data_IF_667367194046
#
_entry.id   IF_667367194046
#
_cell.length_a   1.000
_cell.length_b   1.000
_cell.length_c   1.000
_cell.angle_alpha   90.00
_cell.angle_beta   90.00
_cell.angle_gamma   90.00
#
_symmetry.space_group_name_H-M   'P 1'
#
loop_
_entity.id
_entity.type
_entity.pdbx_description
1 polymer ?
#
# COMPACT_ATOMS: atom_id res chain seq x y z
N UNK A 1 10.13 13.40 -22.10
CA UNK A 1 10.23 13.54 -21.08
C UNK A 1 10.28 12.14 -20.12
N UNK A 2 11.19 11.44 -20.17
CA UNK A 2 10.64 10.12 -19.23
C UNK A 2 11.03 10.32 -17.82
N UNK A 3 9.70 9.43 -17.49
CA UNK A 3 9.51 9.52 -15.67
C UNK A 3 10.42 8.29 -15.59
N UNK A 4 11.37 8.41 -14.20
CA UNK A 4 12.35 7.39 -13.82
C UNK A 4 11.77 7.08 -12.47
N UNK A 5 12.05 5.82 -11.66
CA UNK A 5 12.28 5.32 -10.84
C UNK A 5 12.48 6.54 -9.45
N UNK A 6 13.62 7.08 -9.65
CA UNK A 6 13.90 8.18 -8.72
C UNK A 6 12.60 9.10 -8.19
N UNK A 7 12.39 9.79 -9.57
CA UNK A 7 10.98 10.76 -9.32
C UNK A 7 10.00 10.29 -8.21
N UNK A 8 9.74 8.74 -8.71
CA UNK A 8 8.30 7.80 -8.26
C UNK A 8 8.98 7.86 -6.31
N UNK A 9 10.15 7.71 -6.33
CA UNK A 9 10.18 7.18 -4.71
C UNK A 9 10.55 8.87 -4.24
N UNK A 10 11.44 9.59 -5.01
CA UNK A 10 11.15 11.15 -4.19
C UNK A 10 9.59 11.55 -3.78
N UNK A 11 8.70 10.88 -4.73
CA UNK A 11 7.12 11.47 -4.36
C UNK A 11 6.62 10.71 -3.28
N UNK A 12 6.96 9.18 -3.41
CA UNK A 12 6.64 8.97 -1.98
C UNK A 12 7.26 9.48 -0.41
N UNK A 13 8.17 9.61 -0.86
CA UNK A 13 8.90 9.79 0.83
C UNK A 13 8.34 11.31 0.74
N UNK A 14 8.27 12.44 -0.30
CA UNK A 14 7.27 13.76 0.14
C UNK A 14 6.13 13.87 0.48
N UNK A 15 5.33 13.02 -0.34
CA UNK A 15 3.61 13.19 -0.14
C UNK A 15 3.26 12.69 1.48
N UNK A 16 3.18 12.83 2.39
CA UNK A 16 2.58 12.01 3.70
C UNK A 16 0.78 11.55 3.41
N UNK A 17 0.12 12.49 2.52
CA UNK A 17 -1.27 11.91 3.01
C UNK A 17 -1.81 11.74 1.21
N UNK A 18 -1.52 11.49 0.18
CA UNK A 18 -1.73 11.26 -1.15
C UNK A 18 -0.71 11.24 -2.22
N UNK A 19 -1.20 9.71 -2.57
CA UNK A 19 -0.21 8.98 -3.21
C UNK A 19 -0.70 8.39 -4.47
N UNK A 20 -2.07 9.13 -5.00
CA UNK A 20 -2.27 8.85 -6.36
C UNK A 20 -2.24 9.14 -7.36
N UNK A 21 -1.55 8.56 -8.28
CA UNK A 21 -1.11 8.99 -10.14
C UNK A 21 -1.12 10.46 -10.30
N UNK A 22 -2.65 10.76 -10.08
CA UNK A 22 -2.92 11.82 -10.34
C UNK A 22 -2.25 13.06 -9.66
N UNK A 23 -2.46 13.20 -8.71
CA UNK A 23 -1.61 13.65 -7.32
C UNK A 23 -0.40 13.59 -7.98
N UNK A 24 0.44 12.65 -8.27
CA UNK A 24 2.03 12.81 -8.73
C UNK A 24 1.77 13.61 -9.92
N UNK A 25 1.36 13.12 -10.90
CA UNK A 25 0.77 14.03 -12.17
C UNK A 25 0.52 15.51 -11.62
N UNK A 26 -0.22 16.63 -10.78
CA UNK A 26 -0.34 17.46 -10.38
C UNK A 26 0.93 18.74 -10.14
N UNK A 27 1.79 17.40 -9.71
CA UNK A 27 3.05 18.17 -9.05
C UNK A 27 4.36 17.73 -10.05
N UNK A 28 4.18 16.80 -11.26
CA UNK A 28 5.06 16.82 -12.06
C UNK A 28 4.72 16.95 -13.16
N UNK A 29 4.21 18.14 -13.58
CA UNK A 29 4.02 19.40 -14.36
C UNK A 29 4.09 18.85 -16.35
N UNK A 30 5.03 17.79 -15.86
CA UNK A 30 6.21 17.33 -17.05
C UNK A 30 5.35 16.03 -17.45
N UNK A 31 4.63 15.23 -16.79
CA UNK A 31 4.64 14.02 -17.08
C UNK A 31 2.60 13.64 -17.07
N UNK A 32 2.39 13.23 -18.06
CA UNK A 32 1.01 12.85 -17.84
C UNK A 32 0.30 11.47 -16.85
N UNK A 33 -0.22 12.11 -16.43
CA UNK A 33 -0.63 10.60 -14.99
C UNK A 33 -0.92 9.47 -15.78
N UNK A 34 -1.28 8.86 -17.06
CA UNK A 34 -1.21 8.10 -18.08
C UNK A 34 0.46 7.09 -18.33
N UNK A 35 1.50 8.12 -18.34
CA UNK A 35 2.93 8.24 -18.65
C UNK A 35 3.02 7.36 -17.32
N UNK A 36 2.56 7.67 -16.18
CA UNK A 36 2.86 6.99 -14.86
C UNK A 36 2.10 6.09 -14.46
N UNK A 37 1.59 5.68 -14.76
CA UNK A 37 -0.14 4.51 -14.66
C UNK A 37 0.91 3.23 -15.84
N UNK A 38 1.58 3.88 -17.03
CA UNK A 38 2.04 2.88 -17.95
C UNK A 38 3.53 1.95 -17.53
N UNK A 39 4.43 3.41 -16.70
CA UNK A 39 5.57 3.23 -16.16
C UNK A 39 5.45 2.20 -15.06
N UNK A 40 4.28 2.51 -13.94
CA UNK A 40 4.31 1.56 -13.15
C UNK A 40 3.72 0.13 -13.12
N UNK A 41 3.06 -0.10 -14.27
CA UNK A 41 2.54 -1.20 -14.91
C UNK A 41 3.16 -2.06 -15.36
N UNK A 42 4.25 -1.78 -15.94
CA UNK A 42 5.14 -2.22 -16.75
C UNK A 42 6.53 -3.01 -15.80
N UNK A 43 6.30 -2.61 -14.68
CA UNK A 43 7.67 -3.32 -13.55
C UNK A 43 6.64 -4.14 -12.80
N UNK A 44 7.06 -5.70 -12.60
CA UNK A 44 6.60 -6.38 -11.42
C UNK A 44 7.98 -6.38 -10.65
N UNK A 45 7.77 -5.94 -9.49
CA UNK A 45 8.70 -5.72 -8.27
C UNK A 45 8.38 -7.40 -7.27
N UNK A 46 8.92 -8.00 -7.51
CA UNK A 46 8.34 -9.29 -6.75
C UNK A 46 9.14 -9.13 -5.33
N UNK A 47 8.42 -10.12 -4.69
CA UNK A 47 8.64 -10.33 -3.16
C UNK A 47 10.31 -9.97 -2.80
N UNK A 48 11.01 -11.03 -4.00
CA UNK A 48 11.62 -11.87 -3.59
C UNK A 48 12.96 -10.53 -3.88
N UNK A 49 12.85 -9.70 -4.85
CA UNK A 49 13.80 -8.43 -5.10
C UNK A 49 13.37 -7.43 -3.81
N UNK A 50 12.31 -7.39 -3.00
CA UNK A 50 11.88 -6.66 -1.84
C UNK A 50 12.89 -7.06 -0.96
N UNK A 51 13.36 -8.70 -0.84
CA UNK A 51 13.46 -8.98 0.19
C UNK A 51 15.05 -9.06 0.30
N UNK A 52 15.92 -9.18 -1.17
CA UNK A 52 17.30 -9.02 -1.38
C UNK A 52 17.31 -7.70 -0.81
N UNK A 53 16.89 -6.59 -0.65
CA UNK A 53 17.03 -5.26 -0.95
C UNK A 53 17.21 -5.20 0.86
N UNK A 54 16.07 -5.68 1.95
CA UNK A 54 15.78 -4.70 2.45
C UNK A 54 16.56 -5.63 3.76
N UNK A 55 16.64 -7.43 3.54
CA UNK A 55 17.18 -8.19 4.59
C UNK A 55 18.30 -7.92 5.72
N UNK A 56 19.53 -7.40 5.36
CA UNK A 56 20.54 -6.36 5.84
C UNK A 56 20.05 -5.31 6.37
N UNK A 57 19.41 -4.24 6.19
CA UNK A 57 18.99 -3.33 7.08
C UNK A 57 17.60 -3.79 8.34
N UNK A 58 16.78 -5.19 8.55
CA UNK A 58 16.67 -5.97 9.03
C UNK A 58 17.58 -6.41 10.60
N UNK A 59 17.21 -5.73 11.57
CA UNK A 59 17.67 -5.81 12.78
C UNK A 59 17.21 -6.56 13.36
N UNK A 60 17.89 -8.14 13.45
CA UNK A 60 17.04 -9.45 13.99
C UNK A 60 17.52 -8.80 16.27
N UNK A 61 16.59 -9.80 16.68
CA UNK A 61 16.26 -9.88 17.91
C UNK A 61 15.73 -10.86 18.70
N UNK A 62 16.07 -11.59 19.42
CA UNK A 62 15.79 -12.56 20.06
C UNK A 62 14.34 -12.74 20.97
N UNK A 63 14.44 -11.45 20.89
CA UNK A 63 13.08 -11.14 22.18
C UNK A 63 12.27 -10.58 20.79
N UNK A 64 12.37 -10.30 19.81
CA UNK A 64 11.56 -9.54 18.96
C UNK A 64 10.00 -10.50 18.38
N UNK A 65 9.10 -10.30 18.08
CA UNK A 65 7.83 -10.61 17.90
C UNK A 65 7.27 -10.26 16.71
N UNK A 66 6.68 -10.65 15.64
CA UNK A 66 5.62 -10.54 14.83
C UNK A 66 4.19 -10.45 15.12
N UNK A 67 3.46 -9.53 15.43
CA UNK A 67 2.11 -9.01 15.50
C UNK A 67 1.68 -8.24 14.59
N UNK A 68 0.67 -10.18 14.43
CA UNK A 68 -0.65 -9.75 13.07
C UNK A 68 -2.42 -9.50 13.87
N UNK A 69 -2.95 -8.32 13.12
CA UNK A 69 -4.05 -7.89 13.81
C UNK A 69 -5.32 -8.05 12.47
N UNK A 70 -6.03 -8.28 12.74
CA UNK A 70 -6.91 -8.13 11.14
C UNK A 70 -8.10 -6.81 11.50
N UNK A 71 -8.75 -6.24 10.96
CA UNK A 71 -9.12 -4.95 11.08
C UNK A 71 -10.13 -4.68 10.05
N UNK A 72 -11.55 -5.08 10.29
CA UNK A 72 -12.37 -4.97 9.24
C UNK A 72 -13.13 -3.45 8.99
N UNK A 73 -12.35 -2.51 7.53
CA UNK A 73 -12.64 -1.06 7.46
C UNK A 73 -14.79 -1.55 6.95
N UNK A 74 -14.89 -0.49 7.78
CA UNK A 74 -16.50 -0.71 6.95
C UNK A 74 -17.02 0.00 6.23
N UNK A 75 -17.37 -0.45 4.70
CA UNK A 75 -17.99 -0.43 4.03
C UNK A 75 -18.78 -0.25 3.53
N UNK A 76 -19.95 -0.23 4.40
CA UNK A 76 -21.66 -0.95 4.12
C UNK A 76 -22.08 -0.46 3.52
N UNK A 77 -21.65 1.11 2.68
CA UNK A 77 -22.64 1.71 1.73
C UNK A 77 -21.70 1.50 0.40
N UNK A 78 -20.79 1.01 0.64
CA UNK A 78 -19.68 0.72 -0.96
C UNK A 78 -20.39 -0.51 -1.65
N UNK A 79 -20.75 -0.75 -3.30
CA UNK A 79 -21.08 -2.06 -3.57
C UNK A 79 -19.86 -1.70 -4.90
N UNK A 80 -19.73 -1.00 -5.05
CA UNK A 80 -18.69 -0.75 -6.39
C UNK A 80 -16.50 -1.16 -6.21
N UNK A 81 -16.87 -0.99 -4.98
CA UNK A 81 -15.32 -1.35 -4.60
C UNK A 81 -14.39 -2.32 -4.61
N UNK A 82 -13.76 -3.24 -5.69
CA UNK A 82 -13.89 -4.38 -5.67
C UNK A 82 -13.63 -5.42 -4.37
N UNK A 83 -12.51 -4.58 -3.51
CA UNK A 83 -12.17 -5.13 -2.09
C UNK A 83 -12.94 -5.39 -1.07
N UNK A 84 -14.47 -4.79 -1.03
CA UNK A 84 -15.54 -5.17 -0.28
C UNK A 84 -16.44 -6.35 -0.50
N UNK A 85 -15.69 -6.67 0.51
CA UNK A 85 -16.51 -8.46 0.94
C UNK A 85 -17.69 -8.02 2.43
N UNK A 86 -17.85 -9.32 2.58
CA UNK A 86 -18.80 -9.59 3.45
C UNK A 86 -17.75 -10.37 4.51
N UNK A 87 -17.94 -9.98 5.69
CA UNK A 87 -16.85 -10.11 6.76
C UNK A 87 -17.68 -9.83 8.16
N UNK A 88 -16.91 -10.59 9.00
CA UNK A 88 -18.07 -10.43 10.52
C UNK A 88 -16.77 -9.40 11.54
N UNK A 89 -17.98 -8.20 12.07
CA UNK A 89 -17.39 -7.24 12.63
C UNK A 89 -17.67 -7.55 14.21
N UNK A 90 -16.47 -7.20 14.88
CA UNK A 90 -16.49 -7.76 16.44
C UNK A 90 -17.45 -6.66 16.52
N UNK A 91 -16.74 -5.43 16.35
CA UNK A 91 -17.69 -3.89 16.90
C UNK A 91 -18.80 -3.91 16.84
N UNK A 92 -19.46 -4.87 15.47
CA UNK A 92 -20.68 -4.65 15.17
C UNK A 92 -22.03 -5.88 15.63
N UNK A 93 -20.59 -7.39 15.71
CA UNK A 93 -21.50 -8.50 16.52
C UNK A 93 -22.07 -9.09 15.18
N UNK A 94 -22.27 -8.70 14.05
CA UNK A 94 -22.91 -9.08 12.96
C UNK A 94 -21.52 -9.35 11.25
N UNK A 95 -22.31 -9.90 10.58
CA UNK A 95 -21.47 -10.16 9.10
C UNK A 95 -21.69 -8.72 8.41
N UNK A 96 -21.23 -7.32 8.24
CA UNK A 96 -20.95 -6.64 7.39
C UNK A 96 -20.21 -6.34 6.00
N UNK A 97 -20.03 -5.75 5.16
CA UNK A 97 -19.67 -5.37 3.55
C UNK A 97 -18.83 -4.43 4.50
N UNK A 98 -17.31 -4.99 4.14
CA UNK A 98 -16.14 -4.25 4.33
C UNK A 98 -14.95 -4.35 3.59
N UNK A 99 -13.87 -3.85 4.10
CA UNK A 99 -12.56 -4.13 3.19
C UNK A 99 -11.55 -4.53 4.28
N UNK A 100 -11.13 -6.19 4.61
CA UNK A 100 -10.48 -6.87 5.44
C UNK A 100 -8.79 -6.34 5.42
N UNK A 101 -8.10 -6.14 6.27
CA UNK A 101 -6.67 -5.43 6.34
C UNK A 101 -6.03 -5.88 7.83
N UNK A 102 -4.94 -6.98 7.01
CA UNK A 102 -4.36 -7.39 8.12
C UNK A 102 -3.01 -6.63 7.94
N UNK A 103 -2.68 -5.95 9.16
CA UNK A 103 -1.52 -5.50 9.58
C UNK A 103 -0.69 -6.28 10.31
N UNK A 104 0.80 -6.50 9.49
CA UNK A 104 1.77 -6.92 10.59
C UNK A 104 2.90 -5.89 10.77
N UNK A 105 3.02 -6.24 12.68
CA UNK A 105 4.37 -5.52 12.83
C UNK A 105 5.09 -5.82 13.40
N UNK A 106 6.39 -5.91 13.58
CA UNK A 106 7.71 -6.10 14.16
C UNK A 106 8.06 -5.28 15.38
N UNK A 107 7.94 -5.99 16.57
CA UNK A 107 8.10 -5.03 17.98
C UNK A 107 9.41 -5.99 18.28
N UNK A 108 10.28 -5.04 18.90
CA UNK A 108 11.36 -5.09 18.97
C UNK A 108 11.63 -4.34 20.88
#
# INVERSE_FOLDING_TARGET
MSFSHLDYCQYLLSSPKNYTVTNLAEHKLTVSHDTINKFLGKREISSEIIWENVRTSIQEDAEASLVFDDTVLDKRYSQKIELVRRQYSGNEHRVIRGIGVITCLYVN
#
